data_IF_331240249061
#
_entry.id   IF_331240249061
#
_cell.length_a   1.000
_cell.length_b   1.000
_cell.length_c   1.000
_cell.angle_alpha   90.00
_cell.angle_beta   90.00
_cell.angle_gamma   90.00
#
_symmetry.space_group_name_H-M   'P 1'
#
loop_
_entity.id
_entity.type
_entity.pdbx_description
1 polymer ?
#
# COMPACT_ATOMS: atom_id res chain seq x y z
N UNK A 1 -35.10 -35.67 -64.81
CA UNK A 1 -33.69 -35.20 -63.77
C UNK A 1 -33.55 -34.50 -63.02
N UNK A 2 -33.93 -34.19 -62.01
CA UNK A 2 -33.66 -32.73 -61.56
C UNK A 2 -32.55 -33.08 -60.13
N UNK A 3 -31.40 -32.45 -60.33
CA UNK A 3 -30.78 -32.51 -58.85
C UNK A 3 -31.11 -31.37 -58.13
N UNK A 4 -31.43 -31.64 -56.74
CA UNK A 4 -32.04 -30.82 -55.54
C UNK A 4 -30.29 -30.54 -54.93
N UNK A 5 -29.85 -29.32 -55.22
CA UNK A 5 -29.08 -28.90 -54.42
C UNK A 5 -29.38 -28.95 -52.59
N UNK A 6 -28.75 -29.89 -51.50
CA UNK A 6 -28.56 -29.40 -50.29
C UNK A 6 -27.79 -28.37 -50.13
N UNK A 7 -28.26 -27.14 -49.82
CA UNK A 7 -27.27 -26.35 -48.62
C UNK A 7 -27.05 -26.53 -47.39
N UNK A 8 -25.95 -27.19 -46.77
CA UNK A 8 -25.57 -26.98 -45.44
C UNK A 8 -25.23 -25.90 -45.21
N UNK A 9 -26.13 -25.52 -44.13
CA UNK A 9 -25.65 -24.03 -43.28
C UNK A 9 -24.94 -24.60 -42.01
N UNK A 10 -23.81 -23.60 -41.71
CA UNK A 10 -23.16 -24.31 -40.70
C UNK A 10 -22.67 -23.32 -39.75
N UNK A 11 -23.48 -23.68 -38.77
CA UNK A 11 -23.79 -22.37 -37.68
C UNK A 11 -22.31 -22.37 -36.95
N UNK A 12 -21.93 -21.15 -36.71
CA UNK A 12 -20.55 -21.32 -36.11
C UNK A 12 -21.20 -21.02 -34.84
N UNK A 13 -20.83 -21.81 -33.74
CA UNK A 13 -20.81 -21.57 -32.25
C UNK A 13 -19.71 -20.84 -32.15
N UNK A 14 -20.28 -19.46 -31.62
CA UNK A 14 -19.53 -18.64 -30.21
C UNK A 14 -19.39 -18.99 -29.47
N UNK A 15 -18.13 -19.35 -28.57
CA UNK A 15 -17.47 -19.47 -27.24
C UNK A 15 -17.48 -18.22 -26.93
N UNK A 16 -18.39 -18.39 -25.78
CA UNK A 16 -18.04 -17.16 -24.97
C UNK A 16 -17.07 -16.71 -24.50
N UNK A 17 -16.57 -15.33 -24.64
CA UNK A 17 -15.48 -15.32 -23.92
C UNK A 17 -15.49 -15.05 -22.43
N UNK A 18 -14.90 -15.92 -21.76
CA UNK A 18 -14.84 -15.49 -20.53
C UNK A 18 -13.91 -14.56 -20.18
N UNK A 19 -14.55 -13.34 -19.33
CA UNK A 19 -13.25 -12.25 -19.39
C UNK A 19 -12.78 -13.04 -17.96
N UNK A 20 -11.90 -13.68 -17.87
CA UNK A 20 -11.10 -13.90 -16.70
C UNK A 20 -10.97 -12.31 -15.85
N UNK A 21 -11.95 -12.49 -14.99
CA UNK A 21 -11.60 -11.39 -13.56
C UNK A 21 -10.90 -11.83 -13.53
N UNK A 22 -9.67 -10.50 -13.41
CA UNK A 22 -8.18 -10.61 -12.93
C UNK A 22 -7.94 -10.90 -11.22
N UNK A 23 -7.80 -11.70 -11.08
CA UNK A 23 -7.43 -12.71 -9.20
C UNK A 23 -7.16 -11.18 -9.03
N UNK A 24 -7.45 -10.62 -7.82
CA UNK A 24 -7.47 -9.72 -7.25
C UNK A 24 -6.36 -10.38 -5.83
N UNK A 25 -5.33 -9.92 -6.47
CA UNK A 25 -4.00 -10.43 -5.47
C UNK A 25 -3.77 -9.56 -4.23
N UNK A 26 -3.93 -10.37 -2.94
CA UNK A 26 -4.01 -9.95 -1.30
C UNK A 26 -2.47 -9.54 -1.29
N UNK A 27 -2.50 -8.42 -0.44
CA UNK A 27 -1.13 -8.47 0.41
C UNK A 27 -1.38 -8.00 1.88
N UNK A 28 -1.00 -9.37 2.68
CA UNK A 28 -1.29 -9.53 4.14
C UNK A 28 0.05 -8.61 4.71
N UNK A 29 0.07 -7.73 5.37
CA UNK A 29 0.70 -6.79 6.20
C UNK A 29 0.66 -7.14 7.91
N UNK A 30 1.55 -7.60 8.44
CA UNK A 30 1.88 -7.87 9.69
C UNK A 30 2.74 -6.60 10.53
N UNK A 31 1.61 -5.76 11.16
CA UNK A 31 1.68 -4.75 12.03
C UNK A 31 2.57 -5.40 13.32
N UNK A 32 3.80 -4.92 13.50
CA UNK A 32 4.77 -5.23 14.69
C UNK A 32 5.21 -3.73 15.27
N UNK A 33 4.16 -3.58 16.19
CA UNK A 33 4.50 -2.01 17.18
C UNK A 33 5.83 -2.73 17.65
N UNK A 34 6.55 -1.17 18.36
CA UNK A 34 7.90 -1.46 19.24
C UNK A 34 7.06 -0.54 20.11
N UNK A 35 6.38 0.61 19.94
CA UNK A 35 5.69 1.42 21.12
C UNK A 35 4.49 1.52 21.71
N UNK A 36 3.77 2.33 22.29
CA UNK A 36 2.27 2.40 22.25
C UNK A 36 1.43 2.51 20.96
N UNK A 37 0.08 2.34 20.46
CA UNK A 37 -0.43 3.03 20.00
C UNK A 37 -1.72 3.21 20.02
N UNK A 38 -2.50 3.88 19.49
CA UNK A 38 -3.96 4.08 19.58
C UNK A 38 -4.54 2.86 18.02
N UNK A 39 -5.70 2.46 18.38
CA UNK A 39 -6.63 1.71 17.68
C UNK A 39 -7.10 2.79 16.37
N UNK A 40 -7.01 4.34 16.56
CA UNK A 40 -7.42 4.87 15.98
C UNK A 40 -6.43 4.73 14.35
N UNK A 41 -5.42 5.66 15.06
CA UNK A 41 -4.48 5.65 14.41
C UNK A 41 -3.95 4.70 13.12
N UNK A 42 -3.93 3.42 14.09
CA UNK A 42 -3.96 1.91 12.86
C UNK A 42 -4.99 1.71 12.09
N UNK A 43 -6.30 1.94 12.46
CA UNK A 43 -7.51 1.76 11.69
C UNK A 43 -7.25 2.68 10.08
N UNK A 44 -7.17 4.05 10.75
CA UNK A 44 -6.91 4.81 9.73
C UNK A 44 -5.29 4.49 8.68
N UNK A 45 -4.26 4.29 9.19
CA UNK A 45 -3.16 3.86 8.39
C UNK A 45 -3.82 3.05 7.24
N UNK A 46 -4.25 2.13 7.72
CA UNK A 46 -4.68 1.03 7.16
C UNK A 46 -5.63 1.48 5.82
N UNK A 47 -6.60 1.75 6.70
CA UNK A 47 -7.80 2.62 5.66
C UNK A 47 -7.05 3.57 4.21
N UNK A 48 -6.39 4.40 4.85
CA UNK A 48 -5.27 5.33 3.89
C UNK A 48 -4.17 4.53 2.57
N UNK A 49 -3.84 3.59 3.29
CA UNK A 49 -2.57 2.59 2.37
C UNK A 49 -3.82 1.99 1.42
N UNK A 50 -4.93 1.61 2.33
CA UNK A 50 -5.79 0.66 1.59
C UNK A 50 -6.17 1.30 -0.07
N UNK A 51 -6.95 2.51 -0.09
CA UNK A 51 -7.21 3.75 -0.53
C UNK A 51 -6.39 4.08 -2.03
N UNK A 52 -5.16 3.93 -1.26
CA UNK A 52 -4.09 4.33 -2.23
C UNK A 52 -3.72 3.72 -3.15
N UNK A 53 -3.66 2.37 -2.74
CA UNK A 53 -2.99 0.99 -3.23
C UNK A 53 -4.12 0.43 -4.24
N UNK A 54 -5.25 0.81 -4.00
CA UNK A 54 -6.46 0.34 -4.43
C UNK A 54 -6.72 0.36 -5.83
N UNK A 55 -6.13 1.62 -6.75
CA UNK A 55 -5.62 1.45 -7.99
C UNK A 55 -4.81 0.35 -8.63
N UNK A 56 -3.86 0.03 -8.19
CA UNK A 56 -2.91 -0.91 -8.93
C UNK A 56 -3.68 -2.45 -8.37
N UNK A 57 -4.97 -2.59 -7.87
CA UNK A 57 -5.85 -4.09 -7.64
C UNK A 57 -5.88 -4.37 -6.30
N UNK A 58 -4.35 -4.48 -5.72
CA UNK A 58 -4.06 -5.01 -4.06
C UNK A 58 -5.21 -4.58 -3.48
N UNK A 59 -5.78 -5.88 -2.52
CA UNK A 59 -6.43 -6.05 -1.41
C UNK A 59 -5.08 -6.09 -0.50
N UNK A 60 -5.77 -4.84 0.40
CA UNK A 60 -4.49 -4.63 1.56
C UNK A 60 -5.50 -5.40 2.83
N UNK A 61 -4.62 -5.96 3.74
CA UNK A 61 -4.87 -6.66 4.81
C UNK A 61 -3.60 -6.24 5.64
N UNK A 62 -4.33 -5.94 6.68
CA UNK A 62 -3.57 -5.29 8.08
C UNK A 62 -3.99 -6.49 9.40
N UNK A 63 -2.71 -6.94 9.74
CA UNK A 63 -3.14 -7.70 10.98
C UNK A 63 -1.96 -7.08 11.95
N UNK A 64 -2.03 -7.06 13.19
CA UNK A 64 -1.64 -6.53 14.20
C UNK A 64 -0.72 -8.47 14.86
N UNK A 65 0.52 -7.95 15.15
CA UNK A 65 1.63 -9.16 15.43
C UNK A 65 1.88 -10.14 14.48
N UNK A 66 1.79 -11.40 14.95
CA UNK A 66 2.12 -12.56 14.48
C UNK A 66 1.29 -12.44 12.96
N UNK A 67 1.24 -12.70 11.89
CA UNK A 67 0.33 -12.80 11.10
C UNK A 67 -0.16 -14.87 11.32
N UNK A 68 0.23 -15.84 12.20
CA UNK A 68 0.20 -16.61 11.39
C UNK A 68 0.30 -17.46 10.26
N UNK A 69 -0.15 -18.54 9.80
CA UNK A 69 0.10 -19.27 8.42
C UNK A 69 -0.52 -18.34 6.98
N UNK A 70 -0.49 -17.37 6.55
CA UNK A 70 -1.09 -16.58 5.29
C UNK A 70 -0.90 -17.43 4.09
N UNK A 71 -1.74 -18.27 3.62
CA UNK A 71 -1.93 -19.07 1.99
C UNK A 71 -1.78 -18.39 1.35
N UNK A 72 -2.87 -17.32 0.86
CA UNK A 72 -3.19 -16.84 -0.68
C UNK A 72 -2.45 -15.69 -0.65
N UNK A 73 -1.70 -15.22 -0.08
CA UNK A 73 -1.45 -13.79 -0.15
C UNK A 73 0.03 -13.53 0.07
N UNK A 74 0.64 -12.33 -0.74
CA UNK A 74 2.17 -11.96 -0.32
C UNK A 74 1.74 -11.67 1.14
N UNK A 75 2.87 -11.66 2.23
CA UNK A 75 3.30 -11.44 2.61
C UNK A 75 4.32 -10.82 3.47
N UNK A 76 4.25 -9.64 4.08
CA UNK A 76 5.13 -8.33 4.34
C UNK A 76 4.68 -7.92 6.12
N UNK A 77 6.54 -7.84 6.21
CA UNK A 77 6.50 -7.50 7.79
C UNK A 77 6.41 -6.04 7.81
N UNK A 78 6.17 -5.40 8.87
CA UNK A 78 6.44 -4.18 8.46
C UNK A 78 6.25 -3.62 10.41
N UNK A 79 7.74 -3.13 11.00
CA UNK A 79 7.24 -2.67 11.95
C UNK A 79 6.78 -1.34 11.83
N UNK A 80 6.77 -1.10 13.45
CA UNK A 80 6.28 0.65 13.74
C UNK A 80 6.87 0.89 14.77
N UNK A 81 7.83 1.58 14.59
CA UNK A 81 9.13 2.14 15.25
C UNK A 81 8.64 3.74 16.04
N UNK A 82 8.47 3.42 17.73
CA UNK A 82 8.29 4.42 18.41
C UNK A 82 6.62 4.60 18.65
N UNK A 83 6.30 5.17 19.02
CA UNK A 83 4.90 5.26 19.57
C UNK A 83 4.03 6.15 18.35
N UNK A 84 2.69 5.32 18.34
CA UNK A 84 1.76 5.66 16.80
C UNK A 84 0.38 5.97 17.64
N UNK A 85 0.44 7.03 18.60
CA UNK A 85 -0.69 7.51 18.70
C UNK A 85 -0.12 9.09 19.47
N UNK A 86 -0.98 9.64 19.31
CA UNK A 86 -0.64 11.33 19.69
C UNK A 86 -0.30 11.33 21.40
N UNK A 87 0.06 10.85 21.83
CA UNK A 87 0.03 11.21 23.24
C UNK A 87 1.71 10.30 23.83
N UNK A 88 1.64 9.82 22.43
CA UNK A 88 3.17 9.23 22.72
C UNK A 88 4.04 10.07 22.44
N UNK A 89 5.76 9.98 22.43
CA UNK A 89 6.75 10.73 22.19
C UNK A 89 6.81 11.01 20.98
N UNK A 90 7.51 12.21 21.07
CA UNK A 90 7.45 12.77 19.31
C UNK A 90 9.02 13.08 19.36
N UNK A 91 9.56 12.18 18.34
CA UNK A 91 10.97 12.50 17.90
C UNK A 91 11.04 13.43 17.23
N UNK A 92 12.15 14.36 17.14
CA UNK A 92 12.58 15.28 16.46
C UNK A 92 13.74 14.90 15.20
N UNK A 93 13.70 13.85 15.15
CA UNK A 93 14.63 13.02 14.21
C UNK A 93 14.19 13.46 12.79
N UNK A 94 15.49 13.86 11.68
CA UNK A 94 15.33 14.06 10.34
C UNK A 94 15.45 13.26 9.77
N UNK A 95 15.56 11.85 9.80
CA UNK A 95 15.57 10.34 8.97
C UNK A 95 14.57 10.57 7.90
N UNK A 96 14.08 9.16 7.30
CA UNK A 96 13.51 8.74 6.66
C UNK A 96 12.25 8.82 7.33
N UNK A 97 10.92 8.67 6.75
CA UNK A 97 9.98 8.34 7.40
C UNK A 97 9.22 7.01 7.48
N UNK A 98 10.37 6.42 6.66
CA UNK A 98 9.40 4.97 6.07
C UNK A 98 11.21 4.09 5.41
N UNK A 99 11.18 2.60 5.50
CA UNK A 99 12.16 2.18 5.48
C UNK A 99 11.63 0.80 4.26
N UNK A 100 11.89 0.38 3.13
CA UNK A 100 11.97 -0.92 2.70
C UNK A 100 13.22 -1.85 2.66
N UNK A 101 13.35 -2.58 3.22
CA UNK A 101 14.63 -3.33 3.63
C UNK A 101 14.97 -3.61 2.10
N UNK A 102 16.59 -3.91 2.03
CA UNK A 102 17.40 -4.30 0.56
C UNK A 102 18.58 -5.03 1.40
N UNK A 103 18.66 -6.35 0.27
CA UNK A 103 19.81 -7.10 0.65
C UNK A 103 20.44 -7.78 -0.69
N UNK A 104 21.62 -7.59 -1.61
CA UNK A 104 21.81 -8.30 -2.47
C UNK A 104 21.50 -7.37 -3.86
N UNK A 105 20.98 -6.71 -3.84
CA UNK A 105 20.41 -5.88 -4.58
C UNK A 105 18.59 -6.48 -5.15
N UNK A 106 17.88 -6.89 -3.78
CA UNK A 106 16.79 -7.09 -3.90
C UNK A 106 15.73 -6.47 -2.68
N UNK A 107 15.00 -6.26 -2.99
CA UNK A 107 13.70 -5.39 -1.51
C UNK A 107 12.99 -6.65 -0.89
N UNK A 108 13.13 -6.64 0.20
CA UNK A 108 12.90 -7.55 1.04
C UNK A 108 11.51 -7.58 1.00
N UNK A 109 10.42 -8.17 2.00
CA UNK A 109 9.08 -8.47 2.06
C UNK A 109 9.27 -7.70 3.73
N UNK A 110 9.78 -6.96 3.94
CA UNK A 110 10.06 -6.41 5.29
C UNK A 110 10.63 -4.73 4.91
N UNK A 111 9.93 -4.10 5.96
CA UNK A 111 9.42 -2.31 6.17
C UNK A 111 9.75 -2.25 7.43
N UNK A 112 9.83 -0.66 7.76
CA UNK A 112 9.39 0.16 8.59
C UNK A 112 8.67 1.47 8.56
N UNK A 113 7.91 1.95 9.32
CA UNK A 113 7.06 2.86 9.74
C UNK A 113 7.49 3.73 11.16
N UNK A 114 8.30 4.77 11.15
CA UNK A 114 8.75 5.37 12.14
C UNK A 114 7.47 6.49 12.65
N UNK A 115 6.66 5.80 13.33
CA UNK A 115 5.79 6.82 14.19
C UNK A 115 5.86 8.08 14.60
N UNK A 116 6.78 7.87 15.58
CA UNK A 116 7.18 9.16 16.75
C UNK A 116 7.93 10.19 15.73
N UNK A 117 8.64 9.59 14.50
CA UNK A 117 9.21 10.59 13.39
C UNK A 117 8.33 11.35 12.51
N UNK A 118 7.33 10.89 12.43
CA UNK A 118 5.90 11.09 11.28
C UNK A 118 5.08 11.92 12.58
N UNK A 119 5.29 11.82 13.73
CA UNK A 119 4.30 12.38 14.76
C UNK A 119 4.97 13.89 15.02
N UNK A 120 6.60 13.54 15.31
CA UNK A 120 7.37 15.14 15.27
C UNK A 120 7.28 15.62 14.18
N UNK A 121 7.29 15.28 12.82
CA UNK A 121 7.06 16.13 11.64
C UNK A 121 5.67 17.01 11.76
N UNK A 122 4.40 16.55 12.21
CA UNK A 122 3.22 16.80 11.98
C UNK A 122 3.16 17.88 13.13
N UNK A 123 3.66 18.00 14.49
CA UNK A 123 3.84 18.63 15.78
C UNK A 123 4.64 19.72 15.15
N UNK A 124 5.99 19.37 14.55
CA UNK A 124 6.62 20.56 13.98
C UNK A 124 5.83 21.82 12.73
N UNK A 125 5.11 21.61 12.40
CA UNK A 125 4.47 22.13 11.12
C UNK A 125 3.06 22.78 11.93
N UNK A 126 3.13 23.02 12.90
CA UNK A 126 1.83 23.43 13.49
C UNK A 126 0.28 23.20 12.88
N UNK A 127 0.40 21.75 12.72
CA UNK A 127 -0.71 21.07 11.89
C UNK A 127 -2.15 22.16 12.39
N UNK A 128 -3.14 22.62 11.29
CA UNK A 128 -3.92 23.45 11.50
C UNK A 128 -4.97 22.56 12.27
N UNK A 129 -5.20 22.56 13.46
CA UNK A 129 -5.97 22.20 14.63
C UNK A 129 -7.29 21.95 13.77
N UNK A 130 -7.62 22.06 13.27
CA UNK A 130 -8.91 22.75 12.39
C UNK A 130 -9.89 21.38 11.40
N UNK A 131 -9.37 20.50 11.30
CA UNK A 131 -9.73 19.28 10.59
C UNK A 131 -9.95 17.39 10.84
N UNK A 132 -8.92 17.34 11.61
CA UNK A 132 -8.45 16.09 11.85
C UNK A 132 -8.52 15.60 13.26
N UNK A 133 -8.86 14.58 14.22
CA UNK A 133 -8.49 14.16 15.37
C UNK A 133 -7.07 13.64 15.21
N UNK A 134 -6.11 13.85 15.84
CA UNK A 134 -4.66 13.56 15.74
C UNK A 134 -4.73 12.41 15.50
N UNK A 135 -4.85 11.28 16.15
CA UNK A 135 -4.65 10.34 15.53
C UNK A 135 -4.94 9.73 14.78
N UNK A 136 -6.01 10.57 14.30
CA UNK A 136 -6.80 10.24 12.73
C UNK A 136 -5.73 11.06 11.54
N UNK A 137 -4.60 11.70 11.60
CA UNK A 137 -3.74 12.89 11.02
C UNK A 137 -2.82 12.06 11.34
N UNK A 138 -2.23 11.80 12.45
CA UNK A 138 -1.40 10.46 12.33
C UNK A 138 -1.22 9.17 11.49
N UNK A 139 -2.25 8.51 11.70
CA UNK A 139 -2.81 7.40 10.98
C UNK A 139 -3.11 7.46 9.51
N UNK A 140 -3.50 8.89 9.04
CA UNK A 140 -3.35 8.94 7.94
C UNK A 140 -2.00 8.97 7.54
N UNK A 141 -0.81 10.02 7.92
CA UNK A 141 0.57 9.98 7.70
C UNK A 141 1.32 8.61 7.66
N UNK A 142 0.80 7.70 8.63
CA UNK A 142 1.55 6.43 8.85
C UNK A 142 0.89 5.95 6.94
N UNK A 143 -0.49 5.84 6.95
CA UNK A 143 -1.19 5.14 6.19
C UNK A 143 -0.28 5.40 4.65
N UNK A 144 0.00 6.78 4.43
CA UNK A 144 1.01 7.64 3.07
C UNK A 144 2.28 6.77 3.14
N UNK A 145 2.83 6.95 4.19
CA UNK A 145 4.40 6.01 4.34
C UNK A 145 4.61 4.65 4.45
N UNK A 146 3.36 4.06 4.70
CA UNK A 146 3.26 2.50 4.54
C UNK A 146 2.80 2.03 3.04
N UNK A 147 1.99 2.95 2.64
CA UNK A 147 1.71 2.71 0.96
C UNK A 147 2.93 2.79 -0.18
N UNK A 148 3.62 4.24 0.71
CA UNK A 148 4.80 4.46 -0.18
C UNK A 148 5.83 2.83 -0.20
N UNK A 149 6.26 2.58 1.28
CA UNK A 149 6.88 1.50 1.33
C UNK A 149 6.30 0.26 0.42
N UNK A 150 5.20 -0.10 0.88
CA UNK A 150 4.73 -1.33 0.34
C UNK A 150 4.85 -1.10 -1.30
N UNK A 151 4.52 0.19 -2.01
CA UNK A 151 5.15 0.41 -3.46
C UNK A 151 6.18 -0.08 -3.69
N UNK A 152 7.33 -0.06 -2.88
CA UNK A 152 8.76 -0.88 -3.31
C UNK A 152 8.93 -2.14 -3.22
N UNK A 153 8.33 -2.37 -2.20
CA UNK A 153 8.17 -3.90 -1.63
C UNK A 153 7.92 -4.89 -2.80
N UNK A 154 6.34 -4.63 -3.16
CA UNK A 154 5.57 -5.61 -3.78
C UNK A 154 6.42 -5.01 -5.51
N UNK A 155 6.32 -3.80 -5.89
CA UNK A 155 6.75 -3.74 -7.03
C UNK A 155 8.43 -4.51 -7.19
N UNK A 156 9.39 -4.41 -6.35
CA UNK A 156 10.56 -4.34 -5.76
C UNK A 156 11.22 -3.97 -6.71
N UNK A 157 11.22 -2.56 -6.23
CA UNK A 157 12.07 -1.33 -7.10
C UNK A 157 12.66 -0.81 -6.12
N UNK A 158 13.69 0.23 -5.98
CA UNK A 158 14.35 0.99 -5.26
C UNK A 158 13.98 2.36 -5.76
N UNK A 159 13.36 2.44 -7.05
CA UNK A 159 13.13 4.01 -7.93
C UNK A 159 11.62 4.54 -6.74
N UNK A 160 12.05 5.79 -6.99
CA UNK A 160 10.86 6.76 -6.83
C UNK A 160 10.09 7.30 -8.26
N UNK A 161 9.11 7.41 -7.83
CA UNK A 161 8.05 8.04 -9.04
C UNK A 161 8.59 9.51 -8.53
N UNK A 162 8.10 10.79 -9.65
CA UNK A 162 7.74 11.90 -9.94
C UNK A 162 6.80 12.43 -8.80
N UNK A 163 5.70 12.00 -8.50
CA UNK A 163 4.54 12.15 -8.74
C UNK A 163 3.87 11.55 -7.02
N UNK A 164 2.76 11.90 -6.56
CA UNK A 164 1.64 10.97 -5.63
C UNK A 164 2.60 10.32 -4.77
N UNK A 165 2.86 8.81 -4.00
CA UNK A 165 2.74 8.73 -2.84
C UNK A 165 4.01 7.74 -3.22
N UNK A 166 4.57 7.70 -4.94
CA UNK A 166 6.10 7.17 -4.95
C UNK A 166 6.73 7.93 -4.96
N UNK A 167 6.72 9.22 -4.21
CA UNK A 167 7.56 10.07 -4.55
C UNK A 167 8.91 10.30 -3.21
N UNK A 168 9.69 10.83 -3.21
CA UNK A 168 11.20 10.58 -2.56
C UNK A 168 10.95 11.12 -1.09
N UNK A 169 9.92 12.08 -1.11
CA UNK A 169 9.96 12.91 0.07
C UNK A 169 8.53 13.21 0.04
N UNK A 170 8.01 13.30 1.41
CA UNK A 170 7.10 13.98 1.23
C UNK A 170 6.59 15.21 2.43
N UNK A 171 6.39 16.41 1.82
CA UNK A 171 5.88 17.49 2.67
C UNK A 171 4.63 17.11 4.14
N UNK A 172 4.76 17.76 5.36
CA UNK A 172 3.93 17.75 6.53
C UNK A 172 2.62 18.08 5.59
N UNK A 173 2.11 18.48 4.40
CA UNK A 173 0.64 18.65 3.87
C UNK A 173 0.53 17.49 3.62
N UNK A 174 1.51 17.15 2.07
CA UNK A 174 0.92 15.98 1.54
C UNK A 174 1.27 14.89 2.40
N UNK A 175 1.64 15.01 3.96
CA UNK A 175 1.22 13.69 4.77
C UNK A 175 -0.28 13.74 5.49
N UNK A 176 -0.76 14.92 5.26
CA UNK A 176 -2.18 14.78 6.24
C UNK A 176 -3.48 15.65 4.86
N UNK A 177 -2.90 16.63 4.29
CA UNK A 177 -3.90 17.05 3.44
C UNK A 177 -4.03 16.81 2.36
N UNK A 178 -5.32 16.79 1.75
CA UNK A 178 -5.88 16.42 0.73
C UNK A 178 -5.69 14.73 0.17
N UNK A 179 -6.04 14.66 -1.28
CA UNK A 179 -5.57 12.93 -2.00
C UNK A 179 -4.21 13.00 -2.35
N UNK A 180 -3.69 11.66 -1.69
CA UNK A 180 -2.17 11.06 -2.29
C UNK A 180 -2.79 10.05 -3.15
N UNK A 181 -2.62 10.29 -4.42
CA UNK A 181 -2.94 8.71 -5.18
C UNK A 181 -1.92 8.32 -5.91
N UNK A 182 -1.86 7.17 -6.01
CA UNK A 182 -0.68 5.96 -6.94
C UNK A 182 -0.98 6.67 -8.42
N UNK A 183 0.22 6.88 -9.28
CA UNK A 183 -0.24 7.24 -10.89
C UNK A 183 -0.14 5.96 -11.14
N UNK A 184 -0.61 5.82 -12.93
CA UNK A 184 -0.98 4.49 -13.81
C UNK A 184 0.07 3.69 -13.70
N UNK A 185 1.39 4.68 -14.01
CA UNK A 185 2.79 3.65 -14.12
C UNK A 185 3.31 3.07 -13.26
N UNK A 186 2.78 3.08 -11.93
CA UNK A 186 3.56 3.05 -10.79
C UNK A 186 2.27 2.02 -10.02
N UNK A 187 0.88 1.95 -10.76
CA UNK A 187 0.09 0.71 -10.20
C UNK A 187 0.21 -0.30 -11.32
N UNK A 188 1.04 0.27 -12.05
CA UNK A 188 1.08 -1.05 -13.49
C UNK A 188 2.45 -1.81 -12.92
N UNK A 189 3.49 -0.91 -12.33
CA UNK A 189 4.82 -1.99 -11.35
C UNK A 189 4.18 -2.54 -10.16
N UNK A 190 2.99 -1.86 -9.60
CA UNK A 190 2.99 -3.18 -8.34
C UNK A 190 2.46 -4.03 -9.19
N UNK A 191 1.16 -4.14 -10.09
CA UNK A 191 0.50 -5.30 -10.32
C UNK A 191 1.60 -6.65 -10.90
N UNK A 192 2.74 -5.82 -11.82
CA UNK A 192 3.75 -7.00 -12.36
C UNK A 192 4.51 -7.21 -11.37
N UNK A 193 4.91 -6.72 -9.89
CA UNK A 193 5.62 -7.30 -9.14
C UNK A 193 4.27 -8.34 -8.47
N UNK A 194 3.39 -8.21 -8.26
CA UNK A 194 2.68 -9.23 -8.11
C UNK A 194 2.28 -10.77 -8.82
N UNK A 195 2.72 -10.53 -10.02
CA UNK A 195 2.27 -12.00 -10.87
C UNK A 195 4.10 -12.33 -11.08
N UNK A 196 4.97 -11.68 -10.56
CA UNK A 196 6.28 -12.70 -10.60
C UNK A 196 6.13 -13.79 -9.74
N UNK A 197 6.72 -15.21 -9.95
CA UNK A 197 6.86 -15.96 -9.43
C UNK A 197 8.18 -15.83 -8.12
N UNK A 198 7.43 -16.23 -6.48
CA UNK A 198 8.40 -15.52 -6.09
C UNK A 198 9.35 -17.26 -5.75
#
# INVERSE_FOLDING_TARGET
MKLRQAMLSLTVFGLPAFAAEGASTSVTVALMPEGQYSQSSLREMGREAASILKKSGVKLRLRLGDPGQVSDSLLVVVRLKGDCEMDGTASASKGPLGWSHEMDGKILPFGEVACSDIWGSLRSARYPENHLPGDVALGRAMGRVLAHELYHIVAATPRHGRDGVTRKAFSTRELTAGQLDLDQSDADLIRGGLQRPR
#
